data_IF_374113982024
#
_entry.id   IF_374113982024
#
_cell.length_a   1.000
_cell.length_b   1.000
_cell.length_c   1.000
_cell.angle_alpha   90.00
_cell.angle_beta   90.00
_cell.angle_gamma   90.00
#
_symmetry.space_group_name_H-M   'P 1'
#
loop_
_entity.id
_entity.type
_entity.pdbx_description
1 polymer ?
#
# COMPACT_ATOMS: atom_id res chain seq x y z
N UNK A 1 10.05 -7.11 11.79
CA UNK A 1 9.76 -6.60 10.32
C UNK A 1 9.43 -5.37 9.75
N UNK A 2 10.02 -4.08 10.60
CA UNK A 2 9.76 -2.85 10.06
C UNK A 2 10.61 -1.63 9.95
N UNK A 3 11.94 -2.43 9.82
CA UNK A 3 12.71 -0.46 9.78
C UNK A 3 13.11 -0.40 8.48
N UNK A 4 13.18 -1.44 7.41
CA UNK A 4 13.14 -1.15 5.90
C UNK A 4 11.96 -1.17 5.48
N UNK A 5 11.12 -0.91 5.86
CA UNK A 5 10.06 -0.50 5.24
C UNK A 5 9.87 0.79 5.59
N UNK A 6 10.00 1.19 6.74
CA UNK A 6 9.83 2.70 7.48
C UNK A 6 10.82 3.21 6.74
N UNK A 7 12.26 3.10 6.28
CA UNK A 7 13.40 3.94 5.74
C UNK A 7 12.58 3.81 4.18
N UNK A 8 11.72 3.04 3.37
CA UNK A 8 11.75 3.03 2.01
C UNK A 8 10.47 4.23 2.41
N UNK A 9 9.47 4.17 3.17
CA UNK A 9 8.17 5.10 3.29
C UNK A 9 8.88 6.46 3.47
N UNK A 10 9.69 6.85 4.01
CA UNK A 10 10.39 7.85 4.40
C UNK A 10 11.16 8.67 3.31
N UNK A 11 12.11 7.42 2.60
CA UNK A 11 12.78 7.96 1.27
C UNK A 11 11.57 8.26 0.66
N UNK A 12 10.55 7.91 -0.20
CA UNK A 12 9.51 8.05 -0.97
C UNK A 12 9.09 9.26 -0.65
N UNK A 13 8.21 9.46 0.63
CA UNK A 13 7.98 11.09 1.21
C UNK A 13 8.94 12.24 0.79
N UNK A 14 10.10 11.96 1.51
CA UNK A 14 11.28 13.05 1.59
C UNK A 14 11.81 13.04 0.28
N UNK A 15 12.33 12.14 -0.26
CA UNK A 15 12.96 12.26 -1.78
C UNK A 15 14.75 11.63 -1.10
N UNK A 16 15.04 11.31 0.28
CA UNK A 16 16.10 11.65 1.40
C UNK A 16 16.65 10.20 1.52
N UNK A 17 17.71 9.92 1.58
CA UNK A 17 18.49 8.59 1.88
C UNK A 17 18.41 8.56 3.09
N UNK A 18 17.28 7.81 3.94
CA UNK A 18 17.25 7.72 5.67
C UNK A 18 18.54 7.70 6.35
N UNK A 19 19.46 7.24 6.05
CA UNK A 19 20.85 6.75 7.05
C UNK A 19 22.06 8.39 6.66
N UNK A 20 21.46 8.78 5.59
CA UNK A 20 22.64 9.95 5.13
C UNK A 20 21.87 11.27 5.79
N UNK A 21 20.61 10.88 6.13
CA UNK A 21 20.06 11.98 6.74
C UNK A 21 20.17 12.65 7.96
N UNK A 22 20.79 13.84 8.43
CA UNK A 22 20.86 14.62 9.93
C UNK A 22 20.18 15.89 9.46
N UNK A 23 19.51 16.44 10.36
CA UNK A 23 18.62 17.12 10.45
C UNK A 23 19.70 18.47 11.52
N UNK A 24 19.05 19.65 11.42
CA UNK A 24 20.01 20.92 12.27
C UNK A 24 19.95 20.59 13.32
N UNK A 25 18.75 19.49 14.04
CA UNK A 25 19.40 19.08 15.35
C UNK A 25 19.60 18.28 15.44
N UNK A 26 20.84 17.61 14.73
CA UNK A 26 21.58 16.25 15.18
C UNK A 26 20.95 14.99 15.01
N UNK A 27 19.37 15.51 14.51
CA UNK A 27 18.60 14.12 14.61
C UNK A 27 18.49 13.44 13.09
N UNK A 28 18.03 12.06 13.34
CA UNK A 28 18.03 11.01 11.84
C UNK A 28 16.49 11.29 11.65
N UNK A 29 16.44 11.15 10.23
CA UNK A 29 15.37 11.25 9.70
C UNK A 29 13.70 10.36 10.50
N UNK A 30 14.22 10.09 11.01
CA UNK A 30 12.81 9.32 11.54
C UNK A 30 12.34 10.09 12.30
N UNK A 31 13.44 10.31 13.50
CA UNK A 31 12.77 11.21 14.50
C UNK A 31 12.47 12.22 13.93
N UNK A 32 12.84 13.00 13.56
CA UNK A 32 12.63 14.09 13.00
C UNK A 32 11.38 14.45 12.20
N UNK A 33 10.90 13.41 11.68
CA UNK A 33 10.07 13.06 10.58
C UNK A 33 8.76 12.50 11.92
N UNK A 34 8.20 12.14 12.61
CA UNK A 34 8.07 11.66 14.11
C UNK A 34 7.76 13.15 14.62
N UNK A 35 8.62 14.17 14.81
CA UNK A 35 8.54 15.67 15.79
C UNK A 35 7.80 16.29 14.56
N UNK A 36 7.95 16.57 13.51
CA UNK A 36 6.79 17.42 12.20
C UNK A 36 5.73 16.44 12.28
N UNK A 37 5.64 15.30 12.52
CA UNK A 37 4.04 14.67 12.12
C UNK A 37 3.27 14.94 13.34
N UNK A 38 3.49 14.82 14.47
CA UNK A 38 3.16 15.54 15.59
C UNK A 38 3.27 16.60 15.72
N UNK A 39 3.69 17.90 15.31
CA UNK A 39 3.48 19.05 15.21
C UNK A 39 2.57 19.80 14.04
N UNK A 40 2.36 18.80 13.29
CA UNK A 40 1.18 19.14 12.05
C UNK A 40 2.11 19.79 10.99
N UNK A 41 3.46 19.73 10.83
CA UNK A 41 4.10 20.56 10.33
C UNK A 41 4.93 19.75 8.99
N UNK A 42 4.47 18.85 8.43
CA UNK A 42 5.16 17.91 7.73
C UNK A 42 5.58 18.40 6.33
N UNK A 43 5.13 19.40 6.02
CA UNK A 43 5.45 20.20 4.69
C UNK A 43 7.12 20.87 5.11
N UNK A 44 8.13 21.01 6.05
CA UNK A 44 9.27 20.90 6.15
C UNK A 44 10.29 19.90 6.01
N UNK A 45 9.08 18.32 6.04
CA UNK A 45 9.90 17.17 5.36
C UNK A 45 10.04 16.89 4.33
N UNK A 46 8.45 16.44 4.00
CA UNK A 46 8.01 16.32 2.67
C UNK A 46 8.85 16.68 1.73
N UNK A 47 8.54 15.79 0.61
CA UNK A 47 9.46 16.54 -1.08
C UNK A 47 8.15 17.36 -1.44
N UNK A 48 8.72 18.65 -1.81
CA UNK A 48 7.33 19.37 -3.05
C UNK A 48 7.16 18.85 -4.26
N UNK A 49 7.41 18.10 -4.57
CA UNK A 49 6.90 17.38 -5.77
C UNK A 49 5.57 16.01 -5.29
N UNK A 50 6.13 15.49 -3.88
CA UNK A 50 5.57 14.48 -3.46
C UNK A 50 3.74 15.57 -2.62
N UNK A 51 4.11 16.42 -2.23
CA UNK A 51 2.90 17.52 -1.80
C UNK A 51 2.32 17.56 -2.99
N UNK A 52 2.40 18.39 -4.29
CA UNK A 52 2.28 18.60 -5.28
C UNK A 52 1.50 17.70 -5.57
N UNK A 53 1.69 16.56 -6.16
CA UNK A 53 1.49 15.59 -7.03
C UNK A 53 0.55 14.16 -5.71
N UNK A 54 0.90 14.10 -4.97
CA UNK A 54 0.43 12.57 -3.99
C UNK A 54 -0.90 13.04 -3.57
N UNK A 55 -1.63 14.04 -3.24
CA UNK A 55 -3.04 13.47 -2.54
C UNK A 55 -3.36 13.06 -1.68
N UNK A 56 -4.21 12.78 -1.70
CA UNK A 56 -4.90 11.42 -1.15
C UNK A 56 -4.02 10.27 -0.25
N UNK A 57 -3.34 9.94 -1.47
CA UNK A 57 -2.78 8.78 -1.02
C UNK A 57 -1.70 9.28 -0.42
N UNK A 58 -0.72 10.54 -0.39
CA UNK A 58 0.26 10.93 0.44
C UNK A 58 0.13 10.80 1.58
N UNK A 59 -1.10 11.51 1.88
CA UNK A 59 -1.42 11.48 3.49
C UNK A 59 -1.87 10.18 4.36
N UNK A 60 -2.13 9.13 3.33
CA UNK A 60 -2.28 7.58 4.03
C UNK A 60 -0.90 6.98 3.67
N UNK A 61 -0.54 7.54 3.20
CA UNK A 61 0.97 6.35 3.28
C UNK A 61 1.70 7.41 4.15
N UNK A 62 1.97 8.93 4.41
CA UNK A 62 2.36 9.41 5.97
C UNK A 62 1.73 9.30 7.05
N UNK A 63 0.41 9.21 6.90
CA UNK A 63 0.22 8.07 8.18
C UNK A 63 0.73 6.45 8.68
N UNK A 64 0.58 6.41 7.53
CA UNK A 64 1.33 4.74 7.39
C UNK A 64 2.68 4.52 7.82
N UNK A 65 3.40 5.59 7.49
CA UNK A 65 5.05 5.96 8.58
C UNK A 65 4.72 6.22 9.67
N UNK A 66 4.04 7.09 9.70
CA UNK A 66 3.68 7.21 11.70
C UNK A 66 3.75 6.23 12.04
N UNK A 67 2.51 5.64 12.01
CA UNK A 67 1.72 4.25 12.61
C UNK A 67 3.32 3.01 12.70
N UNK A 68 4.03 2.89 11.67
CA UNK A 68 4.84 2.14 11.73
C UNK A 68 6.15 2.35 12.20
N UNK A 69 6.09 3.72 12.90
CA UNK A 69 7.48 4.20 13.37
C UNK A 69 6.93 4.22 15.16
N UNK A 70 5.48 4.07 15.54
CA UNK A 70 5.11 4.39 16.77
C UNK A 70 5.87 3.61 17.87
N UNK A 71 6.10 4.62 18.95
CA UNK A 71 7.28 4.28 20.31
C UNK A 71 6.38 2.89 20.91
N UNK A 72 4.84 2.89 20.99
CA UNK A 72 4.60 1.31 21.41
C UNK A 72 4.81 0.12 20.31
N UNK A 73 4.88 -0.90 20.48
CA UNK A 73 5.03 -1.94 20.11
C UNK A 73 3.47 -2.37 19.27
N UNK A 74 2.43 -2.58 20.23
CA UNK A 74 1.39 -2.55 20.36
C UNK A 74 0.62 -1.82 19.26
N UNK A 75 0.89 -0.91 18.88
CA UNK A 75 0.20 0.29 17.83
C UNK A 75 0.95 -0.16 16.69
N UNK A 76 2.14 -0.52 16.34
CA UNK A 76 2.59 -1.16 15.00
C UNK A 76 1.55 -2.08 14.24
N UNK A 77 1.35 -1.07 13.28
CA UNK A 77 0.92 -2.69 12.02
C UNK A 77 0.98 -3.72 11.98
N UNK A 78 0.92 -4.47 11.61
CA UNK A 78 1.24 -6.02 11.01
C UNK A 78 1.29 -5.83 9.87
N UNK A 79 2.56 -6.95 9.03
CA UNK A 79 3.19 -6.58 7.76
C UNK A 79 1.78 -6.87 6.64
N UNK A 80 0.74 -7.63 7.17
CA UNK A 80 -0.77 -7.69 6.47
C UNK A 80 -1.28 -6.42 6.79
N UNK A 81 -1.57 -5.83 7.36
CA UNK A 81 -2.45 -4.50 7.54
C UNK A 81 -1.50 -3.46 6.28
N UNK A 82 0.02 -3.16 6.58
CA UNK A 82 0.20 -2.41 6.03
C UNK A 82 0.19 -2.76 4.30
N UNK A 83 0.57 -4.18 3.90
CA UNK A 83 0.01 -4.27 2.88
C UNK A 83 -1.19 -4.11 2.30
N UNK A 84 -2.23 -4.58 3.05
CA UNK A 84 -3.44 -4.33 2.67
C UNK A 84 -3.94 -2.75 2.78
N UNK A 85 -3.27 -1.92 3.34
CA UNK A 85 -3.56 -0.27 3.63
C UNK A 85 -2.47 -0.15 2.04
N UNK A 86 -1.36 -0.35 1.75
CA UNK A 86 -0.82 -0.14 0.88
C UNK A 86 -1.54 -0.70 -1.19
N UNK A 87 -2.00 -1.57 -1.00
CA UNK A 87 -3.00 -2.16 -1.59
C UNK A 87 -4.21 -1.62 -2.16
N UNK A 88 -5.12 -0.66 -1.00
CA UNK A 88 -6.11 0.18 -1.18
C UNK A 88 -5.59 1.65 -1.17
N UNK A 89 -4.32 2.26 -1.16
CA UNK A 89 -3.75 3.31 -1.59
C UNK A 89 -3.65 3.34 -3.38
N UNK A 90 -3.17 2.10 -3.75
CA UNK A 90 -3.64 1.98 -5.13
C UNK A 90 -4.59 1.92 -6.25
N UNK A 91 -5.22 1.50 -5.29
CA UNK A 91 -6.83 1.09 -6.19
C UNK A 91 -7.70 2.47 -6.03
N UNK A 92 -7.23 3.57 -5.80
CA UNK A 92 -8.30 4.91 -6.29
C UNK A 92 -7.50 5.54 -6.83
N UNK A 93 -6.71 5.05 -7.86
CA UNK A 93 -6.32 5.57 -9.41
C UNK A 93 -7.19 5.27 -10.16
N UNK A 94 -8.66 4.14 -10.38
CA UNK A 94 -9.33 3.52 -11.05
C UNK A 94 -10.69 3.79 -10.93
N UNK A 95 -11.21 5.18 -9.88
CA UNK A 95 -12.38 5.76 -9.22
C UNK A 95 -12.85 7.24 -9.66
N UNK A 96 -12.45 7.52 -10.70
CA UNK A 96 -12.80 8.71 -11.08
C UNK A 96 -13.48 8.35 -12.91
N UNK A 97 -14.49 7.92 -13.36
CA UNK A 97 -14.96 8.51 -14.42
C UNK A 97 -16.07 7.26 -15.08
N UNK A 98 -17.32 7.71 -15.25
CA UNK A 98 -18.71 7.13 -15.82
C UNK A 98 -19.76 6.56 -14.80
N UNK A 99 -20.86 7.46 -14.89
CA UNK A 99 -22.14 7.14 -15.12
C UNK A 99 -22.71 6.01 -14.57
N UNK A 100 -23.56 6.43 -13.48
CA UNK A 100 -24.59 6.14 -12.42
C UNK A 100 -25.83 6.11 -13.28
N UNK A 101 -26.24 6.02 -14.49
CA UNK A 101 -27.64 6.59 -15.15
C UNK A 101 -27.23 5.97 -16.20
N UNK A 102 -27.32 4.21 -15.98
CA UNK A 102 -28.91 3.63 -16.96
C UNK A 102 -28.81 2.02 -16.70
N UNK A 103 -29.29 1.49 -15.75
CA UNK A 103 -29.97 0.08 -15.55
C UNK A 103 -31.00 0.19 -15.87
N UNK A 104 -31.05 -1.15 -17.25
CA UNK A 104 -32.44 -1.60 -17.67
C UNK A 104 -33.09 -2.32 -16.17
N UNK A 105 -34.35 -2.30 -16.11
CA UNK A 105 -34.63 -3.37 -15.12
C UNK A 105 -34.87 -4.79 -16.17
N UNK A 106 -34.17 -5.75 -15.95
CA UNK A 106 -34.54 -6.60 -16.36
C UNK A 106 -34.45 -8.02 -14.89
N UNK A 107 -35.91 -8.12 -14.78
CA UNK A 107 -35.95 -9.11 -13.64
C UNK A 107 -35.72 -10.36 -14.41
N UNK A 108 -34.63 -11.09 -13.67
CA UNK A 108 -34.91 -12.61 -13.50
C UNK A 108 -33.88 -13.44 -12.57
N UNK A 109 -34.41 -14.31 -11.93
CA UNK A 109 -33.57 -14.79 -10.51
C UNK A 109 -32.36 -15.79 -11.27
N UNK A 110 -31.41 -15.89 -10.27
CA UNK A 110 -30.48 -16.89 -9.82
C UNK A 110 -28.98 -17.26 -9.80
N UNK A 111 -28.70 -17.99 -8.64
CA UNK A 111 -27.58 -18.72 -7.92
C UNK A 111 -26.11 -18.01 -8.25
N UNK A 112 -25.47 -18.03 -7.04
CA UNK A 112 -24.31 -17.44 -7.39
C UNK A 112 -23.31 -18.46 -7.70
N UNK A 113 -22.16 -17.91 -7.59
CA UNK A 113 -20.69 -18.63 -7.43
C UNK A 113 -19.73 -18.05 -6.87
N UNK A 114 -18.95 -18.57 -6.32
CA UNK A 114 -17.98 -17.92 -5.20
C UNK A 114 -16.85 -19.38 -6.19
N UNK A 115 -15.87 -18.94 -6.56
CA UNK A 115 -14.47 -19.08 -6.61
C UNK A 115 -14.30 -20.93 -7.13
N UNK A 116 -13.58 -21.10 -8.35
CA UNK A 116 -13.16 -22.67 -8.36
C UNK A 116 -12.03 -22.29 -9.64
N UNK A 117 -10.92 -22.43 -8.12
CA UNK A 117 -9.68 -23.07 -9.46
C UNK A 117 -9.39 -24.78 -8.73
N UNK A 118 -10.08 -24.98 -9.76
CA UNK A 118 -9.55 -26.90 -9.38
C UNK A 118 -8.54 -27.24 -10.49
N UNK A 119 -7.31 -27.32 -10.30
CA UNK A 119 -6.56 -28.45 -11.03
C UNK A 119 -6.96 -29.70 -11.14
N UNK A 120 -7.19 -30.85 -11.61
CA UNK A 120 -7.39 -31.99 -12.14
C UNK A 120 -5.76 -32.62 -12.75
N UNK A 121 -5.46 -33.56 -11.23
CA UNK A 121 -4.07 -34.04 -11.86
C UNK A 121 -4.44 -35.54 -12.97
N UNK A 122 -5.81 -35.83 -12.70
CA UNK A 122 -6.58 -36.40 -14.32
C UNK A 122 -5.81 -35.97 -15.09
N UNK A 123 -5.66 -35.08 -15.71
CA UNK A 123 -5.43 -34.76 -17.42
C UNK A 123 -3.91 -34.73 -17.55
N UNK A 124 -2.87 -35.54 -16.65
CA UNK A 124 -1.64 -35.73 -16.62
C UNK A 124 -1.37 -36.86 -17.35
N UNK A 125 -2.01 -38.03 -16.81
CA UNK A 125 -2.07 -38.93 -17.12
C UNK A 125 -1.96 -39.43 -18.25
N UNK A 126 -3.10 -39.08 -19.20
CA UNK A 126 -4.27 -39.15 -20.53
C UNK A 126 -2.81 -38.34 -21.42
N UNK A 127 -1.87 -37.79 -20.89
CA UNK A 127 -1.42 -36.83 -21.94
C UNK A 127 -0.01 -37.62 -22.17
N UNK A 128 0.53 -38.69 -21.56
CA UNK A 128 1.94 -39.22 -21.23
C UNK A 128 1.96 -40.73 -21.78
N UNK A 129 0.29 -41.36 -22.80
CA UNK A 129 0.25 -42.17 -23.35
C UNK A 129 0.37 -42.38 -24.82
N UNK A 130 0.74 -40.96 -25.35
CA UNK A 130 1.26 -40.84 -26.87
C UNK A 130 2.53 -41.33 -27.58
N UNK A 131 3.42 -41.88 -26.56
CA UNK A 131 4.77 -42.03 -26.96
C UNK A 131 5.10 -43.72 -26.40
N UNK A 132 4.85 -44.07 -27.30
CA UNK A 132 5.19 -45.47 -26.97
C UNK A 132 6.82 -45.47 -27.54
N UNK A 133 7.72 -46.04 -26.95
CA UNK A 133 9.05 -46.76 -27.28
C UNK A 133 8.97 -47.67 -28.01
#
# INVERSE_FOLDING_TARGET
>A
MCTALVSLLLELLTRKKPFSYISSEDEGLVTHFCTLFTQGNLSAILDKQVMEEGGREMEEVTALAAMCIALRGEDRPSMKQVEIKLEGTQAYRGYEEGDLRNRPRTADGSRGEVLSGQYSMEEEFASSSRYPR
#
